data_IF_466167512546
#
_entry.id   IF_466167512546
#
_cell.length_a   1.000
_cell.length_b   1.000
_cell.length_c   1.000
_cell.angle_alpha   90.00
_cell.angle_beta   90.00
_cell.angle_gamma   90.00
#
_symmetry.space_group_name_H-M   'P 1'
#
loop_
_entity.id
_entity.type
_entity.pdbx_description
1 polymer ?
#
# COMPACT_ATOMS: atom_id res chain seq x y z
N UNK A 1 0.90 -23.81 -7.00
CA UNK A 1 0.26 -22.59 -7.00
C UNK A 1 0.07 -21.74 -8.12
N UNK A 2 -0.74 -20.65 -8.04
CA UNK A 2 -0.31 -19.54 -9.67
C UNK A 2 -0.03 -18.43 -8.69
N UNK A 3 1.35 -17.88 -9.93
CA UNK A 3 1.98 -16.84 -9.05
C UNK A 3 2.54 -15.86 -10.32
N UNK A 4 3.46 -15.34 -9.58
CA UNK A 4 4.32 -14.46 -10.56
C UNK A 4 5.23 -15.05 -11.70
N UNK A 5 5.53 -14.96 -12.71
CA UNK A 5 6.19 -15.63 -13.75
C UNK A 5 7.51 -14.48 -13.72
N UNK A 6 8.81 -14.56 -13.41
CA UNK A 6 10.27 -14.14 -14.12
C UNK A 6 9.98 -13.55 -15.76
N UNK A 7 9.20 -13.99 -16.50
CA UNK A 7 8.93 -13.74 -17.78
C UNK A 7 8.27 -12.01 -17.54
N UNK A 8 9.31 -11.15 -18.35
CA UNK A 8 8.86 -9.53 -18.16
C UNK A 8 7.79 -9.54 -18.92
N UNK A 9 7.44 -9.95 -19.93
CA UNK A 9 6.80 -9.96 -21.20
C UNK A 9 5.35 -10.08 -21.03
N UNK A 10 5.73 -11.49 -20.24
CA UNK A 10 3.69 -11.83 -19.63
C UNK A 10 3.56 -10.45 -18.75
N UNK A 11 4.39 -10.08 -17.44
CA UNK A 11 4.23 -9.43 -16.43
C UNK A 11 3.59 -7.88 -17.27
N UNK A 12 4.39 -7.69 -18.07
CA UNK A 12 4.36 -6.46 -18.78
C UNK A 12 2.53 -6.14 -19.75
N UNK A 13 2.30 -7.53 -20.04
CA UNK A 13 1.18 -7.79 -20.88
C UNK A 13 0.31 -8.03 -19.91
N UNK A 14 0.25 -8.39 -18.56
CA UNK A 14 -1.04 -8.52 -17.86
C UNK A 14 -1.30 -7.27 -17.07
N UNK A 15 -0.50 -6.31 -17.17
CA UNK A 15 -0.37 -5.01 -16.41
C UNK A 15 -1.38 -4.43 -17.84
N UNK A 16 -0.88 -4.37 -18.73
CA UNK A 16 -1.52 -3.13 -20.51
C UNK A 16 -2.98 -3.74 -20.61
N UNK A 17 -3.18 -5.02 -20.30
CA UNK A 17 -4.53 -5.78 -20.71
C UNK A 17 -5.65 -4.85 -19.54
N UNK A 18 -5.42 -5.00 -18.25
CA UNK A 18 -5.59 -4.44 -16.90
C UNK A 18 -6.05 -3.14 -17.32
N UNK A 19 -5.14 -2.25 -17.72
CA UNK A 19 -5.14 -1.13 -18.11
C UNK A 19 -5.78 -0.64 -18.81
N UNK A 20 -5.70 -0.85 -20.25
CA UNK A 20 -6.76 -1.22 -21.40
C UNK A 20 -8.44 -1.23 -20.95
N UNK A 21 -8.55 -2.14 -20.23
CA UNK A 21 -9.96 -2.92 -19.54
C UNK A 21 -10.28 -1.77 -19.07
N UNK A 22 -9.91 -1.15 -17.83
CA UNK A 22 -10.40 0.15 -16.87
C UNK A 22 -10.71 1.28 -17.74
N UNK A 23 -9.41 1.70 -18.74
CA UNK A 23 -10.26 2.80 -19.69
C UNK A 23 -10.98 2.65 -20.88
N UNK A 24 -11.82 1.23 -20.85
CA UNK A 24 -12.47 0.66 -21.91
C UNK A 24 -14.43 0.57 -21.49
N UNK A 25 -13.82 0.26 -20.28
CA UNK A 25 -15.24 -0.39 -19.47
C UNK A 25 -15.28 0.51 -18.14
N UNK A 26 -14.61 1.00 -17.60
CA UNK A 26 -14.20 1.35 -16.49
C UNK A 26 -13.68 0.23 -14.85
N UNK A 27 -13.62 0.85 -13.92
CA UNK A 27 -12.64 0.20 -12.91
C UNK A 27 -13.40 -0.91 -12.35
N UNK A 28 -14.44 -0.91 -12.60
CA UNK A 28 -15.43 -1.91 -12.57
C UNK A 28 -15.56 -3.23 -13.23
N UNK A 29 -14.60 -3.04 -14.60
CA UNK A 29 -15.07 -4.33 -15.92
C UNK A 29 -15.09 -5.63 -15.16
N UNK A 30 -14.70 -5.76 -14.32
CA UNK A 30 -14.85 -7.23 -13.92
C UNK A 30 -16.20 -8.04 -12.64
N UNK A 31 -16.90 -6.64 -12.41
CA UNK A 31 -18.11 -6.54 -11.90
C UNK A 31 -19.47 -6.60 -12.69
N UNK A 32 -19.43 -6.05 -13.97
CA UNK A 32 -20.84 -5.87 -14.62
C UNK A 32 -21.49 -7.35 -14.87
N UNK A 33 -22.17 -7.42 -15.19
CA UNK A 33 -22.91 -8.59 -14.83
C UNK A 33 -22.53 -9.64 -15.47
N UNK A 34 -22.17 -9.38 -16.87
CA UNK A 34 -21.44 -9.87 -18.00
C UNK A 34 -20.34 -10.87 -17.60
N UNK A 35 -19.31 -10.17 -16.59
CA UNK A 35 -18.17 -10.68 -16.16
C UNK A 35 -18.08 -11.08 -15.19
N UNK A 36 -19.04 -11.24 -14.14
CA UNK A 36 -19.07 -11.21 -13.23
C UNK A 36 -18.96 -12.13 -12.75
N UNK A 37 -17.73 -12.92 -11.25
CA UNK A 37 -18.07 -14.27 -11.24
C UNK A 37 -19.29 -14.67 -10.75
N UNK A 38 -19.92 -16.25 -10.73
CA UNK A 38 -20.85 -16.77 -10.30
C UNK A 38 -20.81 -16.86 -8.40
N UNK A 39 -19.65 -17.01 -7.99
CA UNK A 39 -19.37 -17.05 -6.99
C UNK A 39 -18.90 -15.85 -6.27
N UNK A 40 -19.13 -15.60 -5.00
CA UNK A 40 -19.03 -13.99 -4.11
C UNK A 40 -17.49 -14.11 -4.06
N UNK A 41 -17.31 -13.15 -4.61
CA UNK A 41 -15.27 -13.03 -5.10
C UNK A 41 -15.04 -11.45 -4.29
N UNK A 42 -14.30 -11.36 -3.49
CA UNK A 42 -13.74 -10.17 -2.78
C UNK A 42 -12.73 -9.74 -3.73
N UNK A 43 -13.09 -8.33 -4.32
CA UNK A 43 -12.59 -7.64 -5.53
C UNK A 43 -12.31 -6.22 -4.42
N UNK A 44 -11.38 -5.73 -4.56
CA UNK A 44 -10.69 -4.46 -4.50
C UNK A 44 -11.27 -3.45 -5.51
N UNK A 45 -11.60 -3.59 -6.34
CA UNK A 45 -12.51 -2.40 -7.56
C UNK A 45 -13.65 -1.90 -6.58
N UNK A 46 -14.09 -1.05 -6.57
CA UNK A 46 -14.80 -0.02 -5.91
C UNK A 46 -15.53 1.05 -7.15
N UNK A 47 -16.71 1.11 -7.09
CA UNK A 47 -17.39 2.38 -7.70
C UNK A 47 -16.89 2.36 -9.08
N UNK A 48 -17.54 3.10 -10.17
CA UNK A 48 -17.42 2.69 -11.24
C UNK A 48 -19.13 2.78 -12.13
N UNK A 49 -19.00 3.51 -13.37
CA UNK A 49 -20.61 4.21 -14.43
C UNK A 49 -21.22 2.96 -14.08
N UNK A 50 -20.52 1.62 -14.02
CA UNK A 50 -21.42 0.28 -14.59
C UNK A 50 -21.52 -0.30 -13.33
N UNK A 51 -22.12 0.28 -12.08
CA UNK A 51 -22.46 -0.65 -11.00
C UNK A 51 -22.94 -0.43 -10.59
N UNK A 52 -24.19 -1.99 -10.24
CA UNK A 52 -25.50 -2.27 -10.10
C UNK A 52 -25.89 -2.57 -8.96
N UNK A 53 -24.44 -3.30 -7.71
CA UNK A 53 -24.99 -3.84 -6.60
C UNK A 53 -24.61 -2.53 -5.36
N UNK A 54 -24.39 -1.80 -5.70
CA UNK A 54 -23.93 -0.49 -4.84
C UNK A 54 -22.57 -0.80 -4.47
N UNK A 55 -21.86 0.47 -3.53
CA UNK A 55 -20.49 0.15 -3.43
C UNK A 55 -20.16 -0.44 -1.66
N UNK A 56 -19.06 -0.85 -1.23
CA UNK A 56 -18.94 -1.83 -0.19
C UNK A 56 -18.66 -0.95 0.98
N UNK A 57 -19.58 0.82 0.60
CA UNK A 57 -19.60 1.46 1.77
C UNK A 57 -17.83 2.47 1.38
N UNK A 58 -18.16 3.29 2.79
CA UNK A 58 -16.12 4.03 3.16
C UNK A 58 -14.95 3.11 3.43
N UNK A 59 -15.09 1.65 3.16
CA UNK A 59 -13.99 0.90 3.37
C UNK A 59 -13.02 1.05 2.64
N UNK A 60 -11.74 1.02 2.99
CA UNK A 60 -10.62 1.24 2.55
C UNK A 60 -10.04 0.16 1.55
N UNK A 61 -10.07 0.47 0.36
CA UNK A 61 -10.26 -0.59 -0.54
C UNK A 61 -8.97 -0.97 -1.44
N UNK A 62 -8.04 -0.95 -0.48
CA UNK A 62 -6.51 -1.00 -0.87
C UNK A 62 -5.85 -2.14 0.02
N UNK A 63 -5.24 -2.74 -0.36
CA UNK A 63 -3.71 -4.14 0.39
C UNK A 63 -2.64 -3.40 -0.16
N UNK A 64 -1.39 -3.24 0.95
CA UNK A 64 -1.36 -3.57 2.59
C UNK A 64 -2.45 -1.46 3.05
N UNK A 65 -2.69 -2.05 4.13
CA UNK A 65 -3.43 -0.88 5.05
C UNK A 65 -3.21 -1.39 6.64
N UNK A 66 -3.23 0.17 7.17
CA UNK A 66 -3.23 0.48 8.51
C UNK A 66 -4.59 0.40 9.28
N UNK A 67 -5.53 -0.49 8.70
CA UNK A 67 -6.69 -0.14 9.51
C UNK A 67 -7.41 -1.89 9.20
N UNK A 68 -6.69 -2.87 8.75
CA UNK A 68 -6.95 -3.96 9.38
C UNK A 68 -8.25 -4.60 8.20
N UNK A 69 -8.78 -4.14 7.41
CA UNK A 69 -10.01 -4.35 6.90
C UNK A 69 -9.57 -5.49 6.13
N UNK A 70 -8.23 -5.35 4.74
CA UNK A 70 -8.24 -6.35 4.44
C UNK A 70 -6.55 -7.21 4.76
N UNK A 71 -6.45 -8.00 5.01
CA UNK A 71 -5.23 -8.73 5.15
C UNK A 71 -5.22 -9.43 4.37
N UNK A 72 -3.99 -10.10 4.06
CA UNK A 72 -3.12 -11.59 3.35
C UNK A 72 -3.37 -12.49 4.45
N UNK A 73 -3.87 -13.83 3.77
CA UNK A 73 -3.84 -14.75 4.16
C UNK A 73 -2.59 -15.45 4.21
N UNK A 74 -1.22 -14.94 5.71
CA UNK A 74 -0.29 -15.71 5.35
C UNK A 74 -0.16 -17.57 5.33
N UNK A 75 -1.37 -17.91 5.89
CA UNK A 75 -1.19 -19.61 5.59
C UNK A 75 -1.36 -19.52 4.19
N UNK A 76 -1.89 -19.26 3.48
CA UNK A 76 -1.59 -19.28 1.65
C UNK A 76 -0.43 -18.62 0.96
N UNK A 77 0.13 -18.33 1.46
CA UNK A 77 1.77 -17.96 0.80
C UNK A 77 1.85 -18.46 -0.18
N UNK A 78 2.05 -18.01 -1.28
CA UNK A 78 2.89 -18.66 -2.49
C UNK A 78 3.84 -19.50 -1.96
N UNK A 79 4.46 -21.07 -2.71
CA UNK A 79 5.65 -21.55 -2.37
C UNK A 79 6.85 -20.84 -2.83
N UNK A 80 7.56 -20.73 -2.19
CA UNK A 80 9.35 -20.26 -2.57
C UNK A 80 9.69 -20.32 -4.15
N UNK A 81 9.87 -19.80 -5.05
CA UNK A 81 10.53 -20.26 -5.91
C UNK A 81 12.21 -21.10 -5.98
N UNK A 82 11.80 -22.08 -6.32
CA UNK A 82 13.20 -22.42 -5.84
C UNK A 82 13.50 -23.42 -7.78
N UNK A 83 14.05 -22.59 -7.96
CA UNK A 83 14.73 -22.45 -9.50
C UNK A 83 15.99 -22.59 -9.33
N UNK A 84 17.05 -22.64 -8.75
CA UNK A 84 18.27 -23.02 -8.19
C UNK A 84 19.24 -21.96 -9.18
N UNK A 85 18.61 -21.08 -9.87
CA UNK A 85 19.41 -19.83 -11.11
C UNK A 85 19.31 -18.85 -10.63
N UNK A 86 19.70 -17.71 -11.71
CA UNK A 86 19.32 -16.56 -11.65
C UNK A 86 18.50 -15.97 -12.15
N UNK A 87 17.55 -17.13 -12.44
CA UNK A 87 15.82 -16.63 -12.81
C UNK A 87 15.45 -16.66 -11.59
N UNK A 88 15.16 -15.15 -10.80
CA UNK A 88 14.02 -15.05 -9.94
C UNK A 88 13.27 -13.98 -10.27
N UNK A 89 11.94 -13.75 -9.19
CA UNK A 89 11.60 -11.98 -9.43
C UNK A 89 12.09 -11.85 -8.17
N UNK A 90 12.23 -10.84 -7.64
CA UNK A 90 12.58 -9.75 -6.62
C UNK A 90 11.71 -9.40 -5.74
N UNK A 91 11.78 -10.08 -4.45
CA UNK A 91 10.84 -9.92 -3.85
C UNK A 91 11.28 -8.37 -3.08
N UNK A 92 10.35 -7.94 -3.00
CA UNK A 92 10.65 -6.23 -2.53
C UNK A 92 10.26 -6.14 -0.81
N UNK A 93 9.53 -7.17 -0.31
CA UNK A 93 9.41 -7.30 1.14
C UNK A 93 10.50 -8.16 1.68
N UNK A 94 11.70 -8.08 1.25
CA UNK A 94 12.45 -8.91 1.73
C UNK A 94 13.36 -7.64 2.75
N UNK A 95 13.72 -7.92 3.55
CA UNK A 95 14.95 -6.73 4.48
C UNK A 95 16.15 -7.07 3.67
N UNK A 96 16.51 -7.35 2.56
CA UNK A 96 17.99 -7.63 1.89
C UNK A 96 18.49 -6.32 1.36
N UNK A 97 17.74 -4.91 0.96
CA UNK A 97 18.43 -4.63 0.50
C UNK A 97 18.36 -2.91 1.40
N UNK A 98 19.13 -1.90 0.58
CA UNK A 98 19.47 -0.65 1.61
C UNK A 98 19.06 0.18 0.57
N UNK A 99 17.63 0.43 1.01
CA UNK A 99 16.53 1.97 0.77
C UNK A 99 16.68 3.41 1.33
N UNK A 100 18.31 3.43 2.00
CA UNK A 100 18.52 4.33 3.20
C UNK A 100 19.59 4.94 2.61
N UNK A 101 20.50 4.54 2.34
CA UNK A 101 22.10 5.02 1.99
C UNK A 101 21.81 6.36 0.32
N UNK A 102 21.59 5.69 -0.24
CA UNK A 102 21.49 7.19 -1.58
C UNK A 102 20.51 8.25 -1.08
N UNK A 103 18.89 7.83 -0.22
CA UNK A 103 18.89 9.82 0.11
C UNK A 103 19.50 10.10 1.20
N UNK A 104 19.81 9.29 1.81
CA UNK A 104 21.15 10.29 3.07
C UNK A 104 22.34 10.56 2.24
N UNK A 105 22.73 10.25 1.27
CA UNK A 105 23.70 10.92 0.52
C UNK A 105 23.35 12.23 -0.29
N UNK A 106 22.10 12.00 -0.66
CA UNK A 106 21.65 13.70 -0.99
C UNK A 106 21.40 14.72 -0.32
N UNK A 107 20.58 14.17 0.88
CA UNK A 107 20.29 14.48 2.20
C UNK A 107 21.82 15.80 2.45
N UNK A 108 22.85 14.94 3.06
CA UNK A 108 23.91 15.53 3.46
C UNK A 108 24.72 16.15 2.47
N UNK A 109 24.76 16.08 0.49
CA UNK A 109 25.07 17.39 0.03
C UNK A 109 24.13 18.68 -0.25
N UNK A 110 23.10 18.59 0.76
CA UNK A 110 22.37 19.62 1.08
C UNK A 110 22.21 20.97 1.95
N UNK A 111 22.59 22.39 1.24
CA UNK A 111 23.00 22.92 2.40
C UNK A 111 21.76 23.58 3.33
N UNK A 112 22.03 24.48 4.29
CA UNK A 112 21.18 24.68 5.31
C UNK A 112 19.81 25.05 5.06
N UNK A 113 19.72 25.99 3.84
CA UNK A 113 18.44 26.75 3.34
C UNK A 113 17.52 25.44 2.31
N UNK A 114 18.27 24.64 1.53
CA UNK A 114 17.83 23.48 1.27
C UNK A 114 17.24 22.45 2.20
N UNK A 115 17.60 22.35 3.19
CA UNK A 115 17.22 21.44 4.20
C UNK A 115 16.05 21.58 4.62
N UNK A 116 16.12 23.61 5.31
CA UNK A 116 14.50 23.80 5.69
C UNK A 116 13.82 23.92 4.75
N UNK A 117 13.92 24.34 3.38
CA UNK A 117 13.02 23.97 2.52
C UNK A 117 12.22 22.32 2.27
N UNK A 118 12.90 21.58 2.60
CA UNK A 118 12.84 20.26 2.36
C UNK A 118 11.46 19.95 3.37
N UNK A 119 11.80 20.32 4.58
CA UNK A 119 11.26 19.77 5.89
C UNK A 119 10.14 20.79 5.97
N UNK A 120 10.29 21.79 5.59
CA UNK A 120 8.46 23.22 5.24
C UNK A 120 7.72 22.42 4.19
N UNK A 121 8.18 22.03 2.91
CA UNK A 121 7.71 21.37 1.74
C UNK A 121 7.09 20.04 2.50
N UNK A 122 7.65 18.97 3.32
CA UNK A 122 7.75 17.90 3.61
C UNK A 122 6.07 17.91 4.51
N UNK A 123 6.37 18.64 5.91
CA UNK A 123 5.74 19.06 6.86
C UNK A 123 4.04 19.45 5.85
N UNK A 124 4.13 21.07 5.19
CA UNK A 124 2.69 21.19 4.27
C UNK A 124 2.47 20.50 3.82
N UNK A 125 2.87 19.06 2.96
CA UNK A 125 2.60 17.98 2.38
C UNK A 125 1.90 17.26 2.87
N UNK A 126 2.26 16.79 4.36
CA UNK A 126 1.76 15.89 5.03
C UNK A 126 0.91 15.86 6.69
N UNK A 127 0.89 17.60 6.33
CA UNK A 127 -0.01 18.12 7.81
C UNK A 127 -1.65 17.74 7.98
N UNK A 128 -2.26 17.60 6.58
CA UNK A 128 -3.69 16.87 6.36
C UNK A 128 -3.41 15.23 6.84
N UNK A 129 -2.65 15.00 7.20
CA UNK A 129 -3.23 13.31 7.13
C UNK A 129 -3.12 12.75 9.06
N UNK A 130 -3.52 11.79 9.14
CA UNK A 130 -3.38 11.68 10.27
C UNK A 130 -2.19 11.42 11.50
N UNK A 131 -1.91 11.39 12.23
CA UNK A 131 -0.95 11.36 13.35
C UNK A 131 -0.52 10.82 13.31
N UNK A 132 -0.67 9.14 13.11
CA UNK A 132 0.17 8.13 13.28
C UNK A 132 0.57 8.01 11.96
N UNK A 133 -0.01 8.44 10.70
CA UNK A 133 1.07 8.59 9.20
C UNK A 133 1.78 9.13 8.95
N UNK A 134 2.04 10.01 9.34
CA UNK A 134 3.15 11.82 9.79
C UNK A 134 4.19 11.13 10.35
N UNK A 135 3.88 10.27 11.73
CA UNK A 135 4.47 9.71 12.57
C UNK A 135 5.87 8.35 11.76
N UNK A 136 5.09 8.03 11.12
CA UNK A 136 5.18 6.47 10.39
C UNK A 136 6.30 7.38 9.36
N UNK A 137 5.90 8.81 8.47
CA UNK A 137 6.53 9.09 7.08
C UNK A 137 8.30 9.31 8.04
N UNK A 138 8.04 10.17 9.50
CA UNK A 138 9.01 10.76 9.92
C UNK A 138 10.41 9.85 10.82
N UNK A 139 9.18 8.62 11.55
CA UNK A 139 10.66 7.22 11.52
C UNK A 139 10.73 6.66 10.26
N UNK A 140 10.89 6.52 9.05
CA UNK A 140 11.17 6.41 7.66
C UNK A 140 12.20 7.16 7.25
N UNK A 141 12.51 9.19 7.64
CA UNK A 141 13.24 10.14 7.26
C UNK A 141 14.41 9.55 8.31
N UNK A 142 13.83 8.84 9.63
CA UNK A 142 14.76 8.72 10.83
C UNK A 142 16.16 7.49 10.55
N UNK A 143 15.68 6.57 9.64
CA UNK A 143 15.94 5.49 9.01
C UNK A 143 17.49 5.92 7.74
N UNK A 144 16.78 7.05 7.23
CA UNK A 144 17.95 7.77 6.40
C UNK A 144 18.94 8.91 7.12
N UNK A 145 18.63 9.70 7.73
CA UNK A 145 19.56 10.64 8.46
C UNK A 145 18.37 11.30 9.93
N UNK A 146 18.95 11.41 10.93
CA UNK A 146 18.15 12.09 12.56
C UNK A 146 18.03 13.44 12.26
N UNK A 147 18.97 13.80 11.57
CA UNK A 147 18.55 15.43 11.27
C UNK A 147 17.81 16.01 10.37
N UNK A 148 17.16 14.82 9.78
CA UNK A 148 16.12 14.53 8.34
C UNK A 148 14.86 14.40 9.34
N UNK A 149 14.96 13.62 9.75
CA UNK A 149 13.56 12.97 10.71
C UNK A 149 12.76 14.44 11.68
N UNK A 150 14.13 15.10 12.62
CA UNK A 150 13.93 15.70 13.39
C UNK A 150 13.74 17.04 12.73
N UNK A 151 14.09 17.67 11.48
CA UNK A 151 13.43 19.13 10.97
C UNK A 151 12.09 19.01 10.55
N UNK A 152 11.33 17.56 9.81
CA UNK A 152 10.03 17.35 9.86
C UNK A 152 9.26 17.47 10.80
N UNK A 153 9.79 16.53 11.88
CA UNK A 153 9.30 16.59 13.28
C UNK A 153 8.88 18.20 13.49
N UNK A 154 10.20 19.07 13.97
CA UNK A 154 9.56 20.49 14.33
C UNK A 154 9.00 20.84 13.40
N UNK A 155 9.14 21.12 12.22
CA UNK A 155 8.13 22.16 11.23
C UNK A 155 6.75 21.07 10.95
N UNK A 156 6.15 20.31 11.74
CA UNK A 156 4.90 19.82 12.54
C UNK A 156 4.75 20.16 14.11
N UNK A 157 5.49 20.15 14.74
CA UNK A 157 5.40 21.15 16.21
C UNK A 157 5.55 19.74 16.59
N UNK A 158 6.17 18.69 16.55
CA UNK A 158 6.26 17.43 17.11
C UNK A 158 7.59 17.61 17.36
N UNK A 159 7.46 16.14 18.83
CA UNK A 159 8.78 16.32 19.08
C UNK A 159 9.26 14.76 18.70
N UNK A 160 10.59 14.60 18.58
CA UNK A 160 11.17 13.04 18.63
C UNK A 160 11.02 12.31 19.20
N UNK A 161 10.82 12.74 20.52
CA UNK A 161 10.22 11.57 21.80
C UNK A 161 9.09 10.99 21.60
N UNK A 162 8.17 12.53 21.16
CA UNK A 162 6.66 11.66 20.95
C UNK A 162 6.70 10.74 19.36
N UNK A 163 7.39 11.03 18.86
CA UNK A 163 7.56 10.24 17.55
C UNK A 163 8.25 8.48 17.53
N UNK A 164 9.08 8.61 18.54
CA UNK A 164 9.93 7.47 18.65
C UNK A 164 9.00 6.76 19.76
N UNK A 165 8.45 7.05 20.32
CA UNK A 165 7.18 6.48 21.62
C UNK A 165 5.83 6.53 20.77
N UNK A 166 5.83 6.75 20.18
CA UNK A 166 4.61 6.68 19.31
C UNK A 166 3.96 5.29 19.21
N UNK A 167 2.70 4.92 19.99
CA UNK A 167 2.57 3.72 19.76
C UNK A 167 1.16 3.96 18.48
N UNK A 168 0.42 3.27 17.65
CA UNK A 168 -0.75 3.41 16.84
C UNK A 168 -1.48 3.00 17.88
N UNK A 169 -2.93 3.37 18.65
CA UNK A 169 -3.26 3.03 18.77
C UNK A 169 -4.12 1.60 18.00
N UNK A 170 -4.52 0.58 18.68
CA UNK A 170 -5.02 -0.32 17.95
C UNK A 170 -6.71 0.35 17.63
N UNK A 171 -6.79 0.06 16.09
CA UNK A 171 -7.68 0.56 15.47
C UNK A 171 -9.02 -0.90 16.28
N UNK A 172 -9.85 -0.59 17.11
CA UNK A 172 -11.47 -1.00 17.05
C UNK A 172 -11.89 -0.98 16.14
N UNK A 173 -11.30 -1.89 14.76
CA UNK A 173 -12.13 -1.86 13.35
C UNK A 173 -13.20 -2.87 14.48
N UNK A 174 -14.64 -2.26 14.28
CA UNK A 174 -15.89 -2.98 14.87
C UNK A 174 -15.83 -4.17 14.07
N UNK A 175 -16.35 -5.29 14.38
CA UNK A 175 -16.83 -6.67 13.47
C UNK A 175 -16.90 -6.00 12.10
N UNK A 176 -15.37 -6.16 10.79
CA UNK A 176 -16.58 -6.14 9.80
C UNK A 176 -17.66 -7.22 9.67
N UNK A 177 -18.95 -6.70 9.43
CA UNK A 177 -19.89 -7.39 9.38
C UNK A 177 -19.44 -7.80 8.10
N UNK A 178 -19.05 -9.22 8.06
CA UNK A 178 -19.13 -10.34 6.66
C UNK A 178 -20.41 -10.79 6.93
N UNK A 179 -21.45 -10.30 6.05
CA UNK A 179 -22.51 -10.44 5.63
C UNK A 179 -22.45 -11.82 4.74
N UNK A 180 -22.64 -13.26 5.60
CA UNK A 180 -21.97 -14.88 4.99
C UNK A 180 -23.07 -14.34 3.52
N UNK A 181 -22.36 -14.35 2.76
CA UNK A 181 -22.90 -14.61 1.56
C UNK A 181 -23.15 -15.78 1.47
N UNK A 182 -24.05 -16.42 1.45
CA UNK A 182 -24.04 -18.20 1.18
C UNK A 182 -23.94 -18.12 -0.30
N UNK A 183 -23.44 -19.11 -0.89
CA UNK A 183 -23.59 -19.35 -2.42
C UNK A 183 -24.35 -19.92 -3.04
N UNK A 184 -25.43 -19.00 -3.84
CA UNK A 184 -26.76 -19.23 -4.53
C UNK A 184 -26.60 -21.06 -4.74
N UNK A 185 -25.53 -21.53 -4.80
CA UNK A 185 -25.01 -23.22 -5.69
C UNK A 185 -25.17 -24.06 -4.84
N UNK A 186 -25.32 -23.38 -3.16
CA UNK A 186 -25.25 -24.84 -2.55
C UNK A 186 -23.94 -25.97 -2.23
N UNK A 187 -22.91 -25.79 -2.33
CA UNK A 187 -22.08 -26.93 -1.86
C UNK A 187 -21.34 -26.34 -0.51
#
# INVERSE_FOLDING_TARGET
>A
GIGFSPDKMLQGRLFSYGDTQRYRLGVNHNQIPVNASRCPIHSYHRDGAMRIDGNYGSTKGYEPNSFGVWQEQKHQQEPALNIGSVADHWNFREDDDDYFTQPRKLFNLMNDEQKKVLFENTARAISGAQKFIQVRHIRNCYHIDPAYAKGIADALGLTMEEVLKYEHPALELGPIAHKEMKCPFGH
#
